data_IF_154472148422
#
_entry.id   IF_154472148422
#
_cell.length_a   1.000
_cell.length_b   1.000
_cell.length_c   1.000
_cell.angle_alpha   90.00
_cell.angle_beta   90.00
_cell.angle_gamma   90.00
#
_symmetry.space_group_name_H-M   'P 1'
#
loop_
_entity.id
_entity.type
_entity.pdbx_description
1 polymer ?
#
# COMPACT_ATOMS: atom_id res chain seq x y z
N UNK A 1 9.91 5.01 39.34
CA UNK A 1 9.96 5.00 38.17
C UNK A 1 10.25 3.91 36.96
N UNK A 2 8.74 2.98 36.94
CA UNK A 2 8.80 1.66 36.77
C UNK A 2 7.52 1.51 35.40
N UNK A 3 6.70 2.92 34.95
CA UNK A 3 5.79 2.57 33.83
C UNK A 3 6.00 2.48 32.58
N UNK A 4 7.42 3.23 32.48
CA UNK A 4 7.13 3.25 30.79
C UNK A 4 8.36 2.08 30.16
N UNK A 5 8.62 1.20 30.77
CA UNK A 5 9.17 0.03 30.18
C UNK A 5 8.31 -0.99 29.38
N UNK A 6 7.15 -0.86 30.02
CA UNK A 6 5.77 -2.11 29.13
C UNK A 6 5.60 -1.52 27.73
N UNK A 7 5.63 -0.60 27.37
CA UNK A 7 4.88 -0.27 25.61
C UNK A 7 5.81 -0.63 24.49
N UNK A 8 7.27 -1.27 24.92
CA UNK A 8 8.13 -1.41 24.03
C UNK A 8 8.05 -2.60 23.65
N UNK A 9 7.16 -3.63 24.23
CA UNK A 9 7.76 -5.32 23.76
C UNK A 9 6.27 -5.66 22.96
N UNK A 10 5.41 -5.17 22.21
CA UNK A 10 4.75 -5.71 21.31
C UNK A 10 4.55 -5.49 19.99
N UNK A 11 5.72 -4.76 19.24
CA UNK A 11 5.91 -4.82 17.80
C UNK A 11 6.48 -6.10 17.49
N UNK A 12 4.90 -7.02 17.06
CA UNK A 12 5.04 -7.99 15.67
C UNK A 12 4.14 -8.05 14.77
N UNK A 13 3.38 -6.79 14.29
CA UNK A 13 2.02 -6.76 13.83
C UNK A 13 1.93 -7.84 12.91
N UNK A 14 2.94 -8.86 12.63
CA UNK A 14 2.58 -9.87 11.64
C UNK A 14 2.43 -11.01 12.45
N UNK A 15 2.95 -11.20 13.87
CA UNK A 15 2.65 -12.32 14.29
C UNK A 15 0.84 -12.60 15.20
N UNK A 16 0.25 -11.08 14.65
CA UNK A 16 -1.17 -11.15 15.47
C UNK A 16 -1.96 -12.13 14.29
N UNK A 17 -1.67 -11.58 13.06
CA UNK A 17 -2.11 -12.37 11.74
C UNK A 17 -1.87 -13.26 11.76
N UNK A 18 -2.98 -14.46 12.25
CA UNK A 18 -2.74 -15.81 12.44
C UNK A 18 -2.96 -16.66 10.95
N UNK A 19 -3.50 -15.71 9.91
CA UNK A 19 -3.97 -15.90 8.38
C UNK A 19 -3.78 -14.69 7.67
N UNK A 20 -3.72 -14.95 6.44
CA UNK A 20 -3.68 -13.88 5.30
C UNK A 20 -5.23 -13.90 5.14
N UNK A 21 -6.37 -14.32 5.50
CA UNK A 21 -7.63 -14.38 5.29
C UNK A 21 -7.85 -13.24 6.96
N UNK A 22 -7.17 -13.25 7.47
CA UNK A 22 -7.60 -12.04 8.61
C UNK A 22 -6.58 -10.56 8.00
N UNK A 23 -5.69 -10.49 6.99
CA UNK A 23 -5.47 -9.32 6.60
C UNK A 23 -6.44 -8.98 5.22
N UNK A 24 -7.00 -9.70 5.08
CA UNK A 24 -8.25 -9.54 3.73
C UNK A 24 -9.46 -8.95 4.76
N UNK A 25 -9.78 -9.24 5.98
CA UNK A 25 -10.97 -8.82 6.51
C UNK A 25 -10.32 -7.60 7.51
N UNK A 26 -9.28 -7.02 7.62
CA UNK A 26 -9.05 -5.68 8.09
C UNK A 26 -8.62 -4.82 7.18
N UNK A 27 -8.68 -5.23 5.65
CA UNK A 27 -8.54 -4.49 4.89
C UNK A 27 -9.53 -3.42 4.19
N UNK A 28 -9.12 -2.35 4.51
CA UNK A 28 -10.00 -0.99 4.34
C UNK A 28 -10.18 -0.41 2.96
N UNK A 29 -11.26 0.23 2.66
CA UNK A 29 -11.21 0.73 1.35
C UNK A 29 -10.23 2.11 1.52
N UNK A 30 -9.80 2.41 2.68
CA UNK A 30 -8.65 3.28 2.89
C UNK A 30 -7.27 2.99 1.76
N UNK A 31 -7.00 2.06 1.53
CA UNK A 31 -5.62 1.59 1.10
C UNK A 31 -5.49 2.03 -0.37
N UNK A 32 -6.90 2.14 -1.00
CA UNK A 32 -6.22 2.80 -2.24
C UNK A 32 -5.67 3.86 -2.11
N UNK A 33 -5.67 4.66 -0.98
CA UNK A 33 -5.00 6.09 -1.00
C UNK A 33 -3.89 5.87 -0.95
N UNK A 34 -2.86 4.96 -1.47
CA UNK A 34 -1.58 4.47 -1.29
C UNK A 34 -1.38 4.45 -2.68
N UNK A 35 -2.55 3.47 -3.61
CA UNK A 35 -2.78 3.68 -5.37
C UNK A 35 -2.83 4.78 -5.58
N UNK A 36 -3.71 6.18 -5.26
CA UNK A 36 -4.14 7.44 -5.47
C UNK A 36 -2.76 8.54 -5.38
N UNK A 37 -2.01 8.37 -4.10
CA UNK A 37 -0.81 9.15 -4.11
C UNK A 37 0.55 8.33 -4.91
N UNK A 38 0.76 6.97 -4.91
CA UNK A 38 1.73 6.75 -6.37
C UNK A 38 1.20 6.97 -7.72
N UNK A 39 -0.01 6.73 -7.60
CA UNK A 39 -0.53 7.80 -8.87
C UNK A 39 0.14 8.95 -9.53
N UNK A 40 -0.30 10.12 -8.39
CA UNK A 40 0.20 11.59 -9.10
C UNK A 40 1.48 11.47 -8.70
N UNK A 41 2.12 10.99 -8.06
CA UNK A 41 3.55 11.16 -7.82
C UNK A 41 4.62 10.70 -9.40
N UNK A 42 3.58 9.38 -9.97
CA UNK A 42 4.29 8.58 -11.07
C UNK A 42 3.71 10.14 -12.05
N UNK A 43 3.10 10.41 -12.36
CA UNK A 43 2.42 11.70 -13.17
C UNK A 43 3.71 12.73 -12.98
N UNK A 44 3.43 13.36 -11.87
CA UNK A 44 4.46 14.57 -11.64
C UNK A 44 6.29 14.08 -11.86
N UNK A 45 6.32 12.97 -11.64
CA UNK A 45 7.77 12.63 -12.07
C UNK A 45 7.93 12.43 -13.58
N UNK A 46 7.23 12.19 -14.58
CA UNK A 46 6.73 12.26 -15.51
C UNK A 46 7.16 13.66 -16.14
N UNK A 47 5.83 14.67 -15.72
CA UNK A 47 5.61 15.85 -16.23
C UNK A 47 6.77 16.71 -15.72
N UNK A 48 7.94 16.94 -15.13
CA UNK A 48 8.79 17.83 -14.91
C UNK A 48 9.56 17.97 -16.01
N UNK A 49 9.90 19.75 -15.98
CA UNK A 49 10.76 20.83 -17.05
C UNK A 49 12.19 20.20 -16.75
N UNK A 50 12.70 19.84 -17.97
CA UNK A 50 13.91 19.33 -18.65
C UNK A 50 14.01 18.07 -19.20
N UNK A 51 13.03 17.06 -19.06
CA UNK A 51 12.85 16.34 -20.51
C UNK A 51 14.05 15.10 -19.42
N UNK A 52 14.38 14.98 -18.29
CA UNK A 52 15.44 13.73 -17.77
C UNK A 52 15.04 12.61 -17.45
N UNK A 53 15.60 12.05 -18.73
CA UNK A 53 14.99 10.99 -19.25
C UNK A 53 14.90 9.79 -17.99
N UNK A 54 15.84 9.69 -17.37
CA UNK A 54 15.67 9.41 -15.52
C UNK A 54 14.68 9.23 -14.62
N UNK A 55 14.16 10.58 -14.90
CA UNK A 55 12.90 10.97 -13.76
C UNK A 55 11.29 10.35 -14.64
N UNK A 56 11.71 10.33 -16.03
CA UNK A 56 10.83 9.40 -17.25
C UNK A 56 10.61 7.99 -16.37
N UNK A 57 11.43 7.55 -16.65
CA UNK A 57 11.89 6.58 -16.52
C UNK A 57 11.13 5.64 -14.75
N UNK A 58 11.63 6.69 -13.98
CA UNK A 58 11.08 6.38 -12.35
C UNK A 58 9.98 6.64 -12.17
N UNK A 59 9.60 7.63 -13.46
CA UNK A 59 7.75 7.71 -12.88
C UNK A 59 7.34 6.61 -14.12
N UNK A 60 7.47 6.05 -14.78
CA UNK A 60 7.08 4.81 -15.47
C UNK A 60 6.96 3.60 -14.49
N UNK A 61 8.40 3.83 -13.90
CA UNK A 61 8.20 2.55 -12.97
C UNK A 61 7.29 2.44 -11.93
N UNK A 62 7.27 3.44 -11.54
CA UNK A 62 6.16 4.01 -10.50
C UNK A 62 4.52 3.96 -10.69
N UNK A 63 4.36 3.85 -12.15
CA UNK A 63 3.34 3.52 -12.68
C UNK A 63 2.97 2.08 -13.08
N UNK A 64 3.57 1.11 -13.36
CA UNK A 64 3.68 -0.16 -13.34
C UNK A 64 3.48 -0.56 -11.80
N UNK A 65 3.79 0.10 -10.46
CA UNK A 65 4.02 -0.62 -9.57
C UNK A 65 3.03 -0.47 -9.25
N UNK A 66 1.94 1.18 -9.23
CA UNK A 66 0.82 1.96 -9.11
C UNK A 66 -0.19 0.77 -9.52
N UNK A 67 -0.32 0.08 -10.95
CA UNK A 67 -1.05 -0.69 -11.82
C UNK A 67 -0.78 -1.80 -10.44
N UNK A 68 0.13 -2.46 -10.35
CA UNK A 68 -0.06 -4.13 -9.66
C UNK A 68 -0.57 -3.80 -8.23
N UNK A 69 -0.11 -2.73 -7.55
CA UNK A 69 -0.98 -1.97 -6.20
C UNK A 69 -2.08 -2.52 -6.51
N UNK A 70 -2.68 -1.47 -7.23
CA UNK A 70 -4.76 -1.13 -7.61
C UNK A 70 -4.90 -2.48 -7.62
N UNK A 71 -4.09 -3.80 -8.46
CA UNK A 71 -4.82 -4.98 -8.89
C UNK A 71 -4.80 -5.90 -7.65
N UNK A 72 -3.78 -5.34 -6.73
CA UNK A 72 -3.32 -6.29 -5.78
C UNK A 72 -4.88 -6.16 -4.91
N UNK A 73 -4.72 -4.39 -4.39
CA UNK A 73 -6.20 -4.02 -3.30
C UNK A 73 -7.45 -4.26 -4.15
N UNK A 74 -7.86 -4.42 -5.43
CA UNK A 74 -8.79 -5.09 -5.90
C UNK A 74 -9.15 -6.45 -5.47
N UNK A 75 -8.34 -7.31 -5.65
CA UNK A 75 -8.59 -8.39 -5.38
C UNK A 75 -8.74 -8.78 -3.99
N UNK A 76 -7.96 -8.16 -2.65
CA UNK A 76 -7.99 -8.12 -1.60
C UNK A 76 -9.33 -7.47 -1.12
N UNK A 77 -10.09 -6.22 -1.85
CA UNK A 77 -11.58 -6.20 -1.30
C UNK A 77 -12.51 -6.94 -2.25
N UNK A 78 -12.38 -7.16 -3.13
CA UNK A 78 -13.18 -8.36 -3.77
C UNK A 78 -13.30 -9.67 -2.89
N UNK A 79 -11.96 -10.05 -2.33
CA UNK A 79 -12.13 -11.48 -1.84
C UNK A 79 -12.91 -11.17 -0.36
N UNK A 80 -12.93 -9.68 0.07
CA UNK A 80 -13.39 -9.33 1.96
C UNK A 80 -15.22 -9.38 1.04
N UNK A 81 -15.82 -9.12 0.29
CA UNK A 81 -16.83 -9.43 -0.45
C UNK A 81 -17.46 -10.75 -0.34
N UNK A 82 -16.17 -11.63 -1.20
CA UNK A 82 -16.91 -12.98 -1.52
C UNK A 82 -16.66 -13.52 -0.05
N UNK A 83 -15.70 -13.64 0.83
CA UNK A 83 -15.59 -14.16 1.85
C UNK A 83 -16.78 -14.04 2.96
N UNK A 84 -16.31 -12.89 3.32
CA UNK A 84 -17.14 -12.11 4.66
C UNK A 84 -18.28 -11.35 4.25
N UNK A 85 -18.81 -11.67 2.98
CA UNK A 85 -20.70 -11.04 2.93
C UNK A 85 -21.82 -11.40 3.88
#
# INVERSE_FOLDING_TARGET
>A
MSRFATVITRNAPFTALASPREAIRQFTPNWFAVTMGTGILSLALAQLPGNVAVLRDAGEALWFLNVALFALFSVMYASRWLLFF
#
